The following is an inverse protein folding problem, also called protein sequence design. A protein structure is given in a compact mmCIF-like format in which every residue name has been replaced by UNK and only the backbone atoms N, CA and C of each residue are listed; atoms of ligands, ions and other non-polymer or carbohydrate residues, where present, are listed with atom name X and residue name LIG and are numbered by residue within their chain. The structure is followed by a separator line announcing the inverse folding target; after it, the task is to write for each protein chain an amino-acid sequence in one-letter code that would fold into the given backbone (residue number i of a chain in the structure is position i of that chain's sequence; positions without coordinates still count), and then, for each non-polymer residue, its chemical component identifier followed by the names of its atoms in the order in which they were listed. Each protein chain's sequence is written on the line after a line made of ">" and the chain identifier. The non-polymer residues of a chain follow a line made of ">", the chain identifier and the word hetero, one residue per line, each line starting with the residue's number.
data_IF_030835624691
#
_entry.id   IF_030835624691
#
_cell.length_a   1.000
_cell.length_b   1.000
_cell.length_c   1.000
_cell.angle_alpha   90.00
_cell.angle_beta   90.00
_cell.angle_gamma   90.00
#
_symmetry.space_group_name_H-M   'P 1'
#
loop_
_entity.id
_entity.type
_entity.pdbx_description
1 polymer ?
#
# COMPACT_ATOMS: atom_id res chain seq x y z
N UNK A 1 -19.63 49.15 -28.71
CA UNK A 1 -20.30 47.49 -28.22
C UNK A 1 -18.73 46.71 -27.50
N UNK A 2 -18.44 46.73 -26.90
CA UNK A 2 -16.92 46.23 -26.38
C UNK A 2 -17.59 44.27 -26.36
N UNK A 3 -16.52 43.62 -26.87
CA UNK A 3 -16.57 42.28 -26.49
C UNK A 3 -15.78 42.26 -25.53
N UNK A 4 -15.89 41.10 -24.65
CA UNK A 4 -15.06 41.04 -23.47
C UNK A 4 -14.82 39.02 -23.58
N UNK A 5 -13.77 39.41 -24.31
CA UNK A 5 -13.13 37.67 -24.50
C UNK A 5 -12.66 37.16 -23.08
N UNK A 6 -13.58 36.24 -22.36
CA UNK A 6 -13.25 36.03 -21.39
C UNK A 6 -12.05 34.24 -21.82
N UNK A 7 -11.08 34.17 -21.60
CA UNK A 7 -10.10 33.38 -21.82
C UNK A 7 -9.99 32.15 -20.63
N UNK A 8 -10.98 31.28 -20.46
CA UNK A 8 -10.96 30.16 -20.28
C UNK A 8 -9.61 29.11 -19.90
N UNK A 9 -8.67 29.87 -18.68
CA UNK A 9 -7.41 29.02 -18.67
C UNK A 9 -7.75 27.71 -17.83
N UNK A 10 -7.67 26.71 -19.27
CA UNK A 10 -8.04 25.26 -18.56
C UNK A 10 -6.53 24.77 -17.34
N UNK A 11 -7.13 24.63 -16.28
CA UNK A 11 -6.19 24.19 -15.15
C UNK A 11 -5.71 22.94 -15.85
N UNK A 12 -4.65 22.45 -16.04
CA UNK A 12 -4.23 21.53 -16.17
C UNK A 12 -3.77 20.70 -15.26
N UNK A 13 -4.71 19.76 -14.96
CA UNK A 13 -4.59 18.83 -13.89
C UNK A 13 -3.12 17.92 -13.63
N UNK A 14 -2.73 18.62 -12.92
CA UNK A 14 -1.02 18.19 -12.47
C UNK A 14 -1.53 16.62 -12.10
N UNK A 15 -0.87 15.39 -12.85
CA UNK A 15 -1.10 14.25 -12.17
C UNK A 15 -0.78 14.12 -10.79
N UNK A 16 -1.16 13.94 -9.55
CA UNK A 16 -0.83 13.58 -8.51
C UNK A 16 -0.23 12.01 -8.66
N UNK A 17 1.13 12.67 -7.50
CA UNK A 17 1.65 10.51 -7.71
C UNK A 17 0.50 9.68 -7.02
N UNK A 18 0.84 8.70 -7.04
CA UNK A 18 0.05 7.71 -6.30
C UNK A 18 -0.18 7.78 -4.84
N UNK A 19 1.16 7.73 -4.38
CA UNK A 19 2.04 8.14 -3.30
C UNK A 19 2.85 8.70 -2.93
N UNK A 20 2.64 9.90 -2.06
CA UNK A 20 3.91 10.50 -1.51
C UNK A 20 4.96 9.97 -0.27
N UNK A 21 6.08 10.60 -0.34
CA UNK A 21 7.25 10.43 0.34
C UNK A 21 6.46 10.82 1.99
N UNK A 22 6.74 10.32 2.61
CA UNK A 22 6.03 10.52 4.18
C UNK A 22 6.97 11.33 5.29
N UNK A 23 6.69 12.35 5.16
CA UNK A 23 7.20 14.03 5.85
C UNK A 23 6.77 14.02 7.58
N UNK A 24 7.31 14.24 8.73
CA UNK A 24 6.87 14.75 9.98
C UNK A 24 5.41 15.79 9.80
N UNK A 25 5.92 16.83 8.46
CA UNK A 25 4.90 17.58 7.98
C UNK A 25 3.45 17.01 7.77
N UNK A 26 3.67 15.89 7.08
CA UNK A 26 2.21 15.19 6.54
C UNK A 26 1.68 14.20 7.81
N UNK A 27 2.15 13.81 8.80
CA UNK A 27 1.47 12.69 9.42
C UNK A 27 0.65 13.41 9.77
N UNK A 28 -0.65 11.90 9.04
CA UNK A 28 -1.87 12.44 9.18
C UNK A 28 -3.00 13.04 8.23
N UNK A 29 -2.34 13.56 7.32
CA UNK A 29 -2.95 14.12 6.53
C UNK A 29 -3.54 13.10 5.22
N UNK A 30 -4.64 13.36 5.19
CA UNK A 30 -5.34 12.54 3.86
C UNK A 30 -4.78 12.37 2.66
N UNK A 31 -4.60 11.05 2.42
CA UNK A 31 -3.88 10.65 0.96
C UNK A 31 -3.20 9.04 1.59
N UNK A 32 -2.04 8.98 0.52
CA UNK A 32 -1.29 7.58 0.18
C UNK A 32 0.11 8.04 0.42
N UNK A 33 1.00 7.74 1.76
CA UNK A 33 2.12 8.29 2.10
C UNK A 33 3.12 6.80 1.47
N UNK A 34 4.39 6.74 1.02
CA UNK A 34 5.02 5.50 1.80
C UNK A 34 6.08 6.12 2.60
N UNK A 35 5.73 4.92 3.56
CA UNK A 35 6.19 5.18 4.90
C UNK A 35 8.12 5.06 4.23
N UNK A 36 8.94 4.06 3.86
CA UNK A 36 9.86 3.79 4.05
C UNK A 36 9.63 2.77 2.61
N UNK A 37 11.19 3.36 1.36
CA UNK A 37 11.50 1.95 0.68
C UNK A 37 12.97 1.65 1.10
N UNK A 38 12.68 0.36 1.22
CA UNK A 38 14.00 -0.80 2.11
C UNK A 38 14.65 -1.78 1.05
N UNK A 39 15.58 -2.09 0.99
CA UNK A 39 16.46 -2.87 0.60
C UNK A 39 16.58 -4.08 1.86
N UNK A 40 15.78 -5.61 1.03
CA UNK A 40 15.81 -6.74 1.91
C UNK A 40 17.00 -7.08 1.83
N UNK A 41 17.29 -7.88 2.63
CA UNK A 41 18.16 -9.00 3.47
C UNK A 41 18.37 -10.50 2.06
N UNK A 42 19.74 -10.31 1.49
CA UNK A 42 19.53 -11.57 0.70
C UNK A 42 19.52 -12.60 0.96
N UNK A 43 19.40 -12.83 2.33
CA UNK A 43 19.73 -14.66 2.84
C UNK A 43 17.85 -14.97 3.28
N UNK A 44 16.77 -14.24 2.36
CA UNK A 44 15.60 -14.66 2.44
C UNK A 44 15.23 -15.30 1.96
N UNK A 45 14.59 -16.36 2.65
CA UNK A 45 13.98 -17.91 1.87
C UNK A 45 12.55 -18.05 1.86
N UNK A 46 12.25 -18.21 1.01
CA UNK A 46 10.27 -18.36 0.38
C UNK A 46 10.23 -20.10 1.73
N UNK A 47 8.89 -19.85 2.36
CA UNK A 47 7.90 -18.75 1.59
C UNK A 47 8.12 -17.70 2.97
N UNK A 48 7.71 -16.52 2.26
CA UNK A 48 7.93 -15.06 3.42
C UNK A 48 6.39 -14.55 3.37
N UNK A 49 6.76 -14.46 5.00
CA UNK A 49 5.10 -13.83 5.75
C UNK A 49 5.37 -12.24 5.79
N UNK A 50 4.38 -11.77 5.82
CA UNK A 50 4.58 -10.25 6.10
C UNK A 50 3.59 -10.22 7.57
N UNK A 51 4.18 -10.25 8.34
CA UNK A 51 4.09 -9.59 9.84
C UNK A 51 3.77 -8.66 10.25
N UNK A 52 2.78 -8.16 10.58
CA UNK A 52 1.90 -6.52 11.79
C UNK A 52 2.24 -6.25 12.76
N UNK A 53 2.98 -5.95 13.42
CA UNK A 53 3.07 -5.50 14.98
C UNK A 53 2.39 -4.56 15.83
N UNK A 54 1.71 -4.27 16.50
CA UNK A 54 1.46 -2.70 17.38
C UNK A 54 1.97 -3.27 18.22
N UNK A 55 3.09 -1.50 18.67
CA UNK A 55 3.42 -1.21 19.87
C UNK A 55 2.86 -0.01 20.61
N UNK A 56 2.64 -0.23 22.01
CA UNK A 56 2.43 1.41 22.61
C UNK A 56 3.08 2.31 22.88
N UNK A 57 4.38 2.39 22.63
CA UNK A 57 5.74 3.31 22.23
C UNK A 57 6.12 2.90 21.17
N UNK A 58 6.50 4.26 20.73
CA UNK A 58 8.24 4.43 19.56
C UNK A 58 9.43 3.85 20.65
N UNK A 59 9.82 4.06 21.35
CA UNK A 59 10.91 3.34 22.01
C UNK A 59 10.58 1.65 21.80
N UNK A 60 9.75 1.40 22.38
CA UNK A 60 9.46 -0.35 22.40
C UNK A 60 9.40 -0.79 20.96
N UNK A 61 8.73 -0.05 19.36
CA UNK A 61 8.88 -0.34 18.32
C UNK A 61 10.29 -0.11 17.90
N UNK A 62 11.06 0.84 17.91
CA UNK A 62 12.49 0.95 17.61
C UNK A 62 13.04 -0.09 18.20
N UNK A 63 13.11 -0.71 19.52
CA UNK A 63 13.84 -1.81 20.02
C UNK A 63 13.88 -2.88 18.92
N UNK A 64 12.51 -3.26 18.95
CA UNK A 64 12.14 -4.34 18.39
C UNK A 64 12.70 -4.57 16.32
N UNK A 65 13.16 -3.42 16.30
CA UNK A 65 13.56 -3.38 14.32
C UNK A 65 14.55 -4.44 14.24
N UNK A 66 14.32 -5.37 13.34
CA UNK A 66 15.07 -6.13 13.05
C UNK A 66 15.39 -5.81 11.39
N UNK A 67 16.79 -6.49 10.54
CA UNK A 67 16.81 -5.93 9.34
C UNK A 67 15.98 -5.88 8.06
N UNK A 68 15.14 -7.00 8.28
CA UNK A 68 14.05 -7.05 7.11
C UNK A 68 12.66 -6.23 7.98
N UNK A 69 12.86 -5.40 8.53
CA UNK A 69 11.59 -4.41 9.15
C UNK A 69 11.51 -3.05 9.41
N UNK A 70 10.28 -2.17 9.53
CA UNK A 70 10.09 -0.99 9.36
C UNK A 70 9.25 -0.69 10.51
N UNK A 71 9.61 0.48 11.50
CA UNK A 71 9.10 0.76 12.41
C UNK A 71 8.56 1.95 12.33
N UNK A 72 7.29 2.59 12.54
CA UNK A 72 6.90 3.70 12.25
C UNK A 72 5.60 4.13 12.76
N UNK A 73 5.20 5.42 13.18
CA UNK A 73 4.06 5.81 13.50
C UNK A 73 2.51 5.93 12.61
N UNK A 74 1.69 5.49 12.79
CA UNK A 74 0.44 5.55 12.08
C UNK A 74 -0.86 5.31 12.04
N UNK A 75 -1.79 5.87 12.30
CA UNK A 75 -3.02 5.52 12.78
C UNK A 75 -3.81 5.80 13.72
N UNK A 76 -2.76 6.57 14.49
CA UNK A 76 -2.98 6.87 15.97
C UNK A 76 -1.96 5.69 16.72
N UNK A 77 -1.03 4.83 15.87
CA UNK A 77 -0.75 3.85 16.99
C UNK A 77 0.99 3.46 16.55
N UNK A 78 1.67 2.61 16.98
CA UNK A 78 3.49 2.55 16.61
C UNK A 78 3.04 1.25 15.91
N UNK A 79 3.84 0.98 15.16
CA UNK A 79 3.59 -0.19 14.24
C UNK A 79 5.19 -1.01 14.00
N UNK A 80 5.34 -1.87 13.96
CA UNK A 80 5.91 -2.84 12.80
C UNK A 80 6.06 -3.65 11.75
N UNK A 81 6.20 -3.38 11.14
CA UNK A 81 6.50 -4.13 9.73
C UNK A 81 7.41 -4.99 9.16
N UNK A 82 7.76 -6.55 9.25
CA UNK A 82 8.65 -6.94 8.65
C UNK A 82 8.51 -8.29 7.77
N UNK A 83 9.55 -8.36 6.88
CA UNK A 83 9.15 -10.01 5.97
C UNK A 83 9.73 -10.90 6.10
N UNK A 84 9.67 -12.14 6.72
CA UNK A 84 10.53 -12.68 7.38
C UNK A 84 10.05 -14.13 6.74
N UNK A 85 10.79 -15.22 7.19
CA UNK A 85 10.55 -16.73 6.49
C UNK A 85 9.78 -17.43 7.57
N UNK A 86 9.82 -16.82 8.80
CA UNK A 86 9.09 -17.72 9.57
C UNK A 86 7.59 -17.34 9.91
N UNK A 87 6.99 -18.32 10.20
CA UNK A 87 5.73 -18.11 10.44
C UNK A 87 5.15 -17.27 11.57
N UNK A 88 6.13 -17.83 12.94
CA UNK A 88 6.10 -16.78 14.37
C UNK A 88 7.46 -15.52 14.82
N UNK A 89 7.29 -14.65 14.78
CA UNK A 89 8.04 -13.81 14.70
C UNK A 89 7.37 -12.76 15.78
N UNK A 90 7.41 -12.84 16.94
CA UNK A 90 7.23 -12.56 18.35
C UNK A 90 8.70 -12.01 19.06
N UNK A 91 8.65 -10.35 18.43
CA UNK A 91 9.31 -9.41 19.12
C UNK A 91 8.96 -7.95 20.01
N UNK A 92 7.87 -8.50 20.90
CA UNK A 92 7.40 -7.93 22.02
C UNK A 92 6.35 -6.84 21.97
N UNK A 93 6.08 -7.04 20.71
CA UNK A 93 4.57 -6.35 20.52
C UNK A 93 3.29 -7.08 20.71
N UNK A 94 2.04 -6.61 20.30
CA UNK A 94 0.96 -6.91 19.90
C UNK A 94 1.19 -7.60 18.44
N UNK A 95 1.02 -8.94 18.91
CA UNK A 95 0.41 -9.16 17.05
C UNK A 95 -0.82 -9.12 16.79
N UNK A 96 -0.70 -8.52 15.38
CA UNK A 96 -1.98 -7.79 14.28
C UNK A 96 -2.60 -8.89 13.44
N UNK A 97 -1.48 -9.43 12.21
CA UNK A 97 -2.08 -10.25 11.32
C UNK A 97 -0.65 -10.23 11.09
N UNK A 98 -0.21 -11.66 10.59
CA UNK A 98 0.36 -12.57 9.57
C UNK A 98 -0.15 -12.65 7.94
N UNK A 99 0.48 -12.49 7.15
CA UNK A 99 0.33 -12.66 5.40
C UNK A 99 0.87 -13.50 5.08
N UNK A 100 0.93 -14.93 4.79
CA UNK A 100 1.63 -15.12 3.15
C UNK A 100 1.86 -14.94 2.10
N UNK A 101 2.85 -14.17 1.47
CA UNK A 101 3.04 -13.39 0.60
C UNK A 101 3.14 -15.14 -0.77
N UNK A 102 2.73 -14.35 -1.70
CA UNK A 102 2.61 -15.26 -2.91
C UNK A 102 4.09 -15.28 -3.50
N UNK A 103 4.67 -16.18 -4.16
CA UNK A 103 5.86 -16.15 -4.80
C UNK A 103 6.54 -15.03 -4.98
N UNK A 104 7.85 -14.64 -5.04
CA UNK A 104 7.77 -13.57 -5.89
C UNK A 104 8.92 -14.00 -6.92
N UNK A 105 8.69 -12.97 -7.70
CA UNK A 105 9.54 -13.14 -9.16
C UNK A 105 11.12 -13.41 -8.92
N UNK A 106 11.63 -14.09 -9.74
CA UNK A 106 12.89 -14.49 -9.40
C UNK A 106 13.85 -12.84 -9.56
N UNK A 107 15.05 -12.75 -8.59
CA UNK A 107 15.68 -11.66 -8.57
C UNK A 107 16.82 -11.71 -7.62
N UNK A 108 17.72 -10.77 -8.40
CA UNK A 108 19.18 -10.69 -7.29
C UNK A 108 18.86 -9.79 -5.90
N UNK A 109 18.38 -8.90 -6.07
CA UNK A 109 17.82 -8.21 -5.01
C UNK A 109 16.51 -7.77 -4.67
N UNK A 110 15.85 -7.81 -3.47
CA UNK A 110 14.35 -7.37 -3.38
C UNK A 110 14.27 -6.29 -2.50
N UNK A 111 13.26 -5.18 -2.90
CA UNK A 111 13.28 -4.32 -1.55
C UNK A 111 11.85 -4.56 -1.43
N UNK A 112 11.11 -3.52 -0.49
CA UNK A 112 10.19 -3.71 0.25
C UNK A 112 9.61 -2.12 0.01
N UNK A 113 8.48 -2.11 -0.26
CA UNK A 113 7.71 -0.68 0.13
C UNK A 113 6.72 -0.38 1.26
N UNK A 114 6.39 -0.01 2.07
CA UNK A 114 5.87 0.41 2.84
C UNK A 114 4.58 1.52 2.53
N UNK A 115 3.66 1.40 2.37
CA UNK A 115 2.60 2.62 2.54
C UNK A 115 1.66 2.41 3.79
N UNK A 116 1.26 3.78 3.77
CA UNK A 116 0.52 3.92 4.74
C UNK A 116 -0.47 5.26 4.18
N UNK A 117 -2.09 4.72 4.37
CA UNK A 117 -3.21 4.90 3.18
C UNK A 117 -4.09 5.77 4.51
N UNK A 118 -4.60 6.83 4.10
CA UNK A 118 -5.77 7.37 4.78
C UNK A 118 -6.81 8.27 3.69
N UNK A 119 -7.35 8.16 3.51
CA UNK A 119 -8.43 8.09 1.93
C UNK A 119 -10.25 8.21 2.71
N UNK A 120 -10.51 9.22 2.14
CA UNK A 120 -11.98 9.28 2.34
C UNK A 120 -12.91 8.58 0.98
N UNK A 121 -13.70 8.16 1.82
CA UNK A 121 -14.90 7.25 1.00
C UNK A 121 -14.75 8.07 -0.57
N UNK A 122 -15.31 6.77 -1.33
CA UNK A 122 -15.55 7.35 -3.18
C UNK A 122 -14.52 7.45 -3.69
N UNK A 123 -13.24 8.00 -2.74
CA UNK A 123 -11.78 7.80 -3.87
C UNK A 123 -11.38 6.32 -4.66
N UNK A 124 -11.15 6.74 -5.61
CA UNK A 124 -10.16 5.64 -6.46
C UNK A 124 -8.72 6.30 -6.56
N UNK A 125 -7.77 5.08 -6.87
CA UNK A 125 -6.51 4.97 -7.10
C UNK A 125 -6.89 5.04 -8.60
N UNK A 126 -5.61 5.21 -9.78
CA UNK A 126 -5.26 5.10 -10.70
C UNK A 126 -4.99 4.13 -11.30
N UNK A 127 -5.44 3.58 -12.03
CA UNK A 127 -5.00 2.16 -12.71
C UNK A 127 -3.41 2.01 -13.08
N UNK A 128 -3.36 0.87 -12.31
CA UNK A 128 -2.06 0.53 -12.15
C UNK A 128 -1.57 -1.24 -11.82
N UNK A 129 -0.19 -1.37 -11.96
CA UNK A 129 0.36 -2.40 -11.73
C UNK A 129 1.77 -2.65 -10.56
N UNK A 130 1.92 -3.72 -9.88
CA UNK A 130 3.45 -3.92 -9.42
C UNK A 130 4.06 -4.81 -9.76
N UNK A 131 5.95 -4.43 -10.20
CA UNK A 131 6.72 -5.87 -10.50
C UNK A 131 6.92 -6.58 -8.86
N UNK A 132 6.00 -6.15 -7.86
CA UNK A 132 5.90 -7.33 -7.23
C UNK A 132 4.69 -7.76 -6.60
N UNK A 133 5.12 -8.45 -5.84
CA UNK A 133 4.42 -8.57 -4.76
C UNK A 133 3.52 -7.96 -3.98
N UNK A 134 1.99 -7.47 -3.97
CA UNK A 134 1.32 -6.14 -2.88
C UNK A 134 0.51 -7.17 -1.67
N UNK A 135 0.91 -6.94 -0.74
CA UNK A 135 -0.23 -7.15 0.21
C UNK A 135 -0.97 -6.17 1.14
N UNK A 136 -2.28 -6.19 1.83
CA UNK A 136 -2.83 -5.19 2.21
C UNK A 136 -3.67 -5.25 3.41
N UNK A 137 -3.86 -4.68 4.14
CA UNK A 137 -4.37 -4.66 5.59
C UNK A 137 -5.17 -3.74 5.62
N UNK A 138 -6.52 -4.15 6.30
CA UNK A 138 -7.71 -2.67 6.41
C UNK A 138 -7.60 -2.42 8.07
N UNK A 139 -6.95 -1.43 8.30
CA UNK A 139 -6.88 -0.82 9.75
C UNK A 139 -8.29 -0.68 10.53
N UNK A 140 -9.23 0.25 9.29
CA UNK A 140 -10.41 0.53 9.51
C UNK A 140 -11.02 1.20 8.11
N UNK A 141 -12.35 1.39 7.95
CA UNK A 141 -13.41 1.70 6.55
C UNK A 141 -13.32 0.25 5.72
N UNK A 142 -13.56 0.52 4.39
CA UNK A 142 -13.63 -0.31 3.79
C UNK A 142 -12.93 0.02 2.43
N UNK A 143 -12.57 -1.05 1.87
CA UNK A 143 -11.92 -1.00 0.30
C UNK A 143 -12.65 -2.00 -0.64
N UNK A 144 -12.17 -1.74 -1.64
CA UNK A 144 -12.60 -2.23 -3.18
C UNK A 144 -11.12 -2.87 -3.98
N UNK A 145 -10.47 -3.84 -4.31
CA UNK A 145 -9.86 -3.79 -4.98
C UNK A 145 -10.15 -4.00 -6.81
N UNK A 146 -10.67 -3.75 -7.34
CA UNK A 146 -10.67 -4.05 -9.07
C UNK A 146 -9.87 -4.63 -9.76
N UNK A 147 -9.67 -5.50 -10.19
CA UNK A 147 -9.03 -6.55 -11.51
C UNK A 147 -9.30 -6.76 -12.50
N UNK A 148 -8.86 -7.24 -13.53
CA UNK A 148 -9.64 -7.75 -14.69
C UNK A 148 -10.64 -8.96 -14.25
N UNK A 149 -10.49 -9.99 -13.38
CA UNK A 149 -10.69 -11.12 -13.61
C UNK A 149 -12.33 -10.73 -12.37
N UNK A 150 -11.85 -10.29 -11.14
CA UNK A 150 -12.73 -9.93 -10.00
C UNK A 150 -12.31 -8.74 -9.30
N UNK A 151 -13.70 -8.08 -8.66
CA UNK A 151 -13.65 -7.33 -7.38
C UNK A 151 -13.39 -8.08 -6.09
N UNK A 152 -12.74 -7.12 -5.67
CA UNK A 152 -11.98 -7.87 -4.02
C UNK A 152 -12.65 -6.67 -3.14
N UNK A 153 -13.85 -7.00 -2.34
CA UNK A 153 -14.62 -6.18 -1.40
C UNK A 153 -13.32 -6.77 0.28
N UNK A 154 -12.90 -5.52 0.82
CA UNK A 154 -12.40 -5.55 1.89
C UNK A 154 -12.45 -4.86 3.43
N UNK A 155 -12.58 -5.37 4.33
CA UNK A 155 -13.07 -4.15 5.46
C UNK A 155 -12.15 -4.91 6.67
N UNK A 156 -12.27 -4.26 7.51
CA UNK A 156 -11.68 -3.83 8.96
C UNK A 156 -10.88 -5.11 9.58
N UNK A 157 -9.47 -5.49 9.36
CA UNK A 157 -9.03 -6.37 9.74
C UNK A 157 -8.47 -7.73 8.80
N UNK A 158 -8.93 -7.56 7.70
CA UNK A 158 -8.98 -8.22 6.38
C UNK A 158 -7.86 -7.63 5.84
N UNK A 159 -7.07 -9.06 5.34
CA UNK A 159 -5.88 -9.06 4.36
C UNK A 159 -6.60 -9.53 2.79
N UNK A 160 -5.70 -9.12 1.70
CA UNK A 160 -5.66 -9.21 0.61
C UNK A 160 -3.84 -9.17 0.25
N UNK A 161 -3.32 -10.54 -0.68
CA UNK A 161 -2.43 -10.49 -1.40
C UNK A 161 -2.47 -10.61 -2.95
N UNK A 162 -2.12 -9.72 -3.71
CA UNK A 162 -1.97 -9.48 -4.95
C UNK A 162 -1.03 -9.82 -5.71
N UNK A 163 -1.21 -11.14 -6.77
CA UNK A 163 0.36 -11.25 -7.78
C UNK A 163 1.34 -10.12 -8.33
N UNK A 164 2.21 -10.43 -8.69
CA UNK A 164 2.96 -9.46 -9.60
C UNK A 164 2.14 -9.23 -10.80
N UNK A 165 2.75 -8.15 -11.46
CA UNK A 165 1.76 -7.57 -12.70
C UNK A 165 0.27 -7.46 -12.70
N UNK A 166 -0.66 -7.78 -11.97
CA UNK A 166 -1.64 -8.09 -12.31
C UNK A 166 -2.46 -6.71 -11.93
N UNK A 167 -2.92 -6.03 -13.31
CA UNK A 167 -3.39 -4.71 -12.94
C UNK A 167 -4.67 -4.66 -12.15
N UNK A 168 -4.44 -3.37 -11.70
CA UNK A 168 -5.68 -2.74 -10.45
C UNK A 168 -5.96 -1.22 -10.32
N UNK A 169 -7.26 -1.17 -9.67
CA UNK A 169 -7.52 -0.26 -9.09
C UNK A 169 -8.23 -0.26 -7.88
N UNK A 170 -7.83 0.78 -6.60
CA UNK A 170 -8.31 0.40 -5.60
C UNK A 170 -9.58 1.80 -5.71
N UNK A 171 -10.31 1.14 -4.86
CA UNK A 171 -11.62 2.03 -4.25
C UNK A 171 -11.55 2.33 -2.64
N UNK A 172 -11.71 3.15 -2.26
CA UNK A 172 -12.22 3.19 -1.33
C UNK A 172 -13.79 3.38 -1.03
N UNK A 173 -14.18 2.37 -0.21
CA UNK A 173 -16.03 1.88 -0.36
C UNK A 173 -16.05 2.49 1.63
N UNK A 174 -17.34 1.79 1.04
CA UNK A 174 -18.13 2.24 2.55
C UNK A 174 -18.45 3.80 2.86
N UNK A 175 -18.55 4.12 4.33
CA UNK A 175 -19.80 5.73 4.52
C UNK A 175 -17.97 6.30 5.57
N UNK A 176 -17.09 5.77 5.95
CA UNK A 176 -16.19 5.75 6.60
C UNK A 176 -14.91 6.53 5.23
N UNK A 177 -13.83 7.37 5.92
CA UNK A 177 -12.46 7.11 5.58
C UNK A 177 -11.58 5.56 5.60
N UNK A 178 -10.96 5.74 4.56
CA UNK A 178 -10.29 3.74 4.60
C UNK A 178 -8.91 4.24 4.95
N UNK A 179 -8.35 3.45 6.67
CA UNK A 179 -7.03 3.28 6.95
C UNK A 179 -6.35 2.15 6.51
N UNK A 180 -5.68 1.99 5.95
CA UNK A 180 -5.01 0.54 5.32
C UNK A 180 -3.79 0.97 5.43
N UNK A 181 -2.69 0.03 5.12
CA UNK A 181 -1.50 -0.32 4.96
C UNK A 181 -1.24 -1.36 3.45
N UNK A 182 -0.04 -1.01 2.82
CA UNK A 182 0.13 -1.63 1.93
C UNK A 182 2.10 -2.06 2.00
N UNK A 183 2.05 -3.35 1.41
CA UNK A 183 3.80 -3.72 1.52
C UNK A 183 4.11 -4.41 0.29
N UNK A 184 4.75 -3.74 -0.35
CA UNK A 184 5.42 -4.17 -1.70
C UNK A 184 6.52 -4.62 -1.73
N UNK A 185 6.31 -6.11 -2.13
CA UNK A 185 8.09 -6.96 -2.29
C UNK A 185 8.61 -7.18 -3.44
N UNK A 186 9.38 -6.10 -3.94
CA UNK A 186 9.27 -6.28 -5.76
C UNK A 186 11.08 -6.44 -5.47
N UNK A 187 11.48 -6.78 -7.16
CA UNK A 187 12.95 -6.81 -7.60
C UNK A 187 13.39 -5.46 -7.79
N UNK A 188 14.63 -5.45 -7.14
CA UNK A 188 15.24 -3.87 -6.89
C UNK A 188 15.73 -3.10 -8.04
N UNK A 189 16.01 -3.91 -8.69
CA UNK A 189 16.37 -3.24 -10.80
C UNK A 189 14.58 -2.70 -11.25
N UNK A 190 13.84 -2.99 -10.84
CA UNK A 190 12.59 -2.39 -11.17
C UNK A 190 11.88 -1.21 -10.73
N UNK A 191 10.79 -0.56 -11.45
CA UNK A 191 10.10 0.45 -10.67
C UNK A 191 9.03 -0.53 -9.76
N UNK A 192 8.78 -0.62 -8.57
CA UNK A 192 7.62 -0.89 -7.32
C UNK A 192 6.00 -0.74 -8.61
N UNK A 193 6.13 0.02 -9.16
CA UNK A 193 4.85 0.36 -9.48
C UNK A 193 4.86 1.19 -10.88
N UNK A 194 4.13 0.39 -11.37
CA UNK A 194 3.47 0.96 -13.18
C UNK A 194 1.97 1.65 -13.61
N UNK A 195 2.16 2.91 -13.86
CA UNK A 195 0.96 3.23 -14.22
C UNK A 195 0.34 3.08 -15.30
N UNK A 196 -1.13 2.39 -15.46
CA UNK A 196 -1.42 2.31 -16.96
C UNK A 196 -2.44 3.29 -17.45
N UNK A 197 -2.70 3.38 -18.62
CA UNK A 197 -3.40 4.36 -19.90
C UNK A 197 -5.20 4.39 -18.64
N UNK A 198 -5.90 5.19 -19.16
CA UNK A 198 -7.28 5.58 -18.58
C UNK A 198 -7.81 3.82 -19.32
N UNK A 199 -7.50 3.76 -20.24
CA UNK A 199 -8.65 2.66 -21.37
C UNK A 199 -8.80 1.52 -20.89
N UNK A 200 -7.60 1.42 -19.74
CA UNK A 200 -7.43 -0.28 -18.99
C UNK A 200 -8.15 -0.17 -18.05
N UNK A 201 -8.94 0.84 -17.50
CA UNK A 201 -9.89 0.94 -16.35
C UNK A 201 -11.42 0.64 -17.13
N UNK A 202 -11.77 0.49 -17.66
CA UNK A 202 -13.03 -0.42 -18.79
C UNK A 202 -12.99 -1.87 -18.75
N UNK A 203 -11.52 -2.15 -18.33
CA UNK A 203 -11.52 -3.85 -18.54
C UNK A 203 -11.54 -4.41 -16.77
N UNK A 204 -11.46 -3.85 -15.90
CA UNK A 204 -11.79 -4.21 -14.32
C UNK A 204 -13.20 -4.43 -14.18
N UNK A 205 -13.33 -5.55 -13.53
CA UNK A 205 -14.83 -5.37 -12.92
C UNK A 205 -15.16 -4.18 -11.84
N UNK A 206 -15.99 -3.96 -11.84
CA UNK A 206 -16.36 -3.16 -10.95
C UNK A 206 -17.00 -3.08 -9.38
N UNK A 207 -16.29 -2.88 -8.71
CA UNK A 207 -16.62 -2.77 -7.13
C UNK A 207 -18.22 -2.23 -6.88
N UNK A 208 -18.44 -1.42 -7.49
CA UNK A 208 -20.64 -1.17 -8.05
C UNK A 208 -21.21 -1.82 -8.28
N UNK A 209 -20.86 -2.75 -8.80
CA UNK A 209 -22.11 -3.78 -9.61
C UNK A 209 -22.13 -5.08 -8.36
#
# INVERSE_FOLDING_TARGET
>A
MLFLIVTTRSVSAQEEPLCVENSPERRGEIGCSIIENKPLPGNLKQPLFWHIDRFETGERVRAAVVPASIAFEAHGAWWRMSIESQTESHHGGQHVTEVKLLPLPEAHKYSMVVISAYIPSGWTSRVHLHSGVEAFYVVDGEQCLETADRAFKMQKGETLVVPTGVTMRLVATGSKPRRAFAAIVYDASKPPTTRMGMETASQLVSCTK
#
